data_IF_969310347565
#
_entry.id   IF_969310347565
#
_cell.length_a   1.000
_cell.length_b   1.000
_cell.length_c   1.000
_cell.angle_alpha   90.00
_cell.angle_beta   90.00
_cell.angle_gamma   90.00
#
_symmetry.space_group_name_H-M   'P 1'
#
loop_
_entity.id
_entity.type
_entity.pdbx_description
1 polymer ?
#
# COMPACT_ATOMS: atom_id res chain seq x y z
N UNK A 1 -1.54 6.32 -0.38
CA UNK A 1 -0.94 6.56 0.53
C UNK A 1 0.00 5.69 1.20
N UNK A 2 0.44 6.22 2.22
CA UNK A 2 1.28 5.43 3.14
C UNK A 2 0.50 4.50 3.23
N UNK A 3 0.82 3.02 3.38
CA UNK A 3 0.25 1.85 3.56
C UNK A 3 0.69 0.49 4.39
N UNK A 4 0.14 0.10 5.22
CA UNK A 4 0.75 -1.16 5.29
C UNK A 4 1.87 -1.95 4.50
N UNK A 5 1.23 -2.12 3.12
CA UNK A 5 1.98 -2.46 1.74
C UNK A 5 3.44 -1.98 1.69
N UNK A 6 3.52 -0.80 1.78
CA UNK A 6 4.04 0.09 1.51
C UNK A 6 5.37 -0.20 2.45
N UNK A 7 4.95 -0.05 3.82
CA UNK A 7 6.00 0.15 4.61
C UNK A 7 6.18 -1.45 4.94
N UNK A 8 6.05 -2.78 5.43
CA UNK A 8 6.28 -3.66 4.94
C UNK A 8 7.40 -3.90 3.72
N UNK A 9 7.09 -3.31 2.95
CA UNK A 9 7.99 -3.26 1.74
C UNK A 9 9.02 -2.56 1.82
N UNK A 10 9.04 -1.45 2.28
CA UNK A 10 10.36 -0.85 2.24
C UNK A 10 11.45 -0.94 3.59
N UNK A 11 10.80 -1.47 4.63
CA UNK A 11 11.71 -1.81 5.83
C UNK A 11 12.12 -3.67 5.40
N UNK A 12 11.14 -4.04 5.03
CA UNK A 12 11.90 -4.98 4.86
C UNK A 12 13.06 -5.40 3.61
N UNK A 13 12.64 -4.90 2.59
CA UNK A 13 14.03 -4.69 1.72
C UNK A 13 15.05 -4.06 2.09
N UNK A 14 14.79 -3.23 3.22
CA UNK A 14 16.28 -2.54 3.72
C UNK A 14 16.73 -3.33 4.87
N UNK A 15 16.11 -4.67 5.28
CA UNK A 15 16.02 -5.44 6.20
C UNK A 15 17.36 -6.27 5.64
N UNK A 16 16.78 -6.97 4.40
CA UNK A 16 17.06 -7.70 3.62
C UNK A 16 18.56 -7.30 2.55
N UNK A 17 18.62 -5.62 2.68
CA UNK A 17 20.12 -5.07 2.15
C UNK A 17 20.91 -4.88 3.65
N UNK A 18 20.44 -5.50 4.34
CA UNK A 18 21.14 -5.00 5.82
C UNK A 18 21.69 -3.47 6.04
N UNK A 19 20.57 -2.75 5.39
CA UNK A 19 20.51 -1.32 5.90
C UNK A 19 19.91 -1.07 6.79
N UNK A 20 18.78 -1.71 7.68
CA UNK A 20 18.09 -2.37 8.78
C UNK A 20 17.92 -3.01 9.63
N UNK A 21 17.76 -2.95 11.25
CA UNK A 21 17.45 -4.51 11.86
C UNK A 21 15.86 -4.93 11.37
N UNK A 22 15.23 -5.79 12.01
CA UNK A 22 13.95 -6.51 11.98
C UNK A 22 13.05 -5.58 12.83
N UNK A 23 13.66 -5.50 13.69
CA UNK A 23 12.86 -4.82 14.99
C UNK A 23 12.47 -3.22 14.16
N UNK A 24 13.48 -2.97 12.82
CA UNK A 24 12.66 -1.69 12.90
C UNK A 24 11.27 -1.78 11.78
N UNK A 25 11.60 -3.02 11.08
CA UNK A 25 10.25 -3.50 10.33
C UNK A 25 9.24 -3.33 11.26
N UNK A 26 9.09 -4.16 12.31
CA UNK A 26 7.93 -4.71 13.55
C UNK A 26 7.72 -2.96 14.10
N UNK A 27 8.85 -2.11 14.37
CA UNK A 27 8.26 -0.67 14.59
C UNK A 27 7.49 -0.09 13.31
N UNK A 28 7.68 0.00 12.32
CA UNK A 28 7.35 0.60 11.39
C UNK A 28 5.77 0.05 10.93
N UNK A 29 5.49 -1.27 11.09
CA UNK A 29 4.30 -1.92 11.32
C UNK A 29 3.57 -1.71 12.54
N UNK A 30 3.90 -1.24 13.39
CA UNK A 30 3.30 -0.66 14.99
C UNK A 30 2.74 0.64 14.52
N UNK A 31 2.92 1.52 13.62
CA UNK A 31 1.83 2.80 13.78
C UNK A 31 0.54 1.93 12.64
N UNK A 32 0.73 0.88 12.19
CA UNK A 32 -0.45 0.85 11.74
C UNK A 32 -1.56 -0.25 12.70
N UNK A 33 -0.81 -1.09 13.26
CA UNK A 33 -1.45 -2.25 14.83
C UNK A 33 -0.66 -2.41 15.26
N UNK A 34 -0.85 -2.44 16.52
CA UNK A 34 0.00 -3.06 17.84
C UNK A 34 0.66 -4.54 16.84
N UNK A 35 -0.05 -5.09 16.76
CA UNK A 35 0.07 -6.99 16.61
C UNK A 35 -0.44 -6.99 15.01
N UNK A 36 1.00 -8.09 15.35
CA UNK A 36 0.72 -8.66 13.69
C UNK A 36 0.67 -10.16 13.70
N UNK A 37 -0.30 -10.20 12.79
CA UNK A 37 -0.59 -12.04 12.31
C UNK A 37 -0.12 -12.68 10.51
N UNK A 38 -0.18 -13.67 10.48
CA UNK A 38 0.26 -14.22 9.74
C UNK A 38 -0.85 -15.34 9.43
N UNK A 39 -1.55 -15.15 8.43
CA UNK A 39 -2.67 -16.44 7.74
C UNK A 39 -1.97 -17.11 6.41
N UNK A 40 -2.32 -18.11 6.30
CA UNK A 40 -1.98 -19.00 5.04
C UNK A 40 -3.22 -19.11 4.46
N UNK A 41 -3.34 -18.74 2.82
CA UNK A 41 -4.73 -18.81 2.50
C UNK A 41 -4.91 -20.79 2.05
N UNK A 42 -4.44 -21.27 2.40
CA UNK A 42 -4.33 -22.96 1.95
C UNK A 42 -3.24 -23.43 2.96
N UNK A 43 -3.42 -24.20 3.70
CA UNK A 43 -2.29 -25.04 4.78
C UNK A 43 -1.81 -26.55 3.69
N UNK A 44 -3.07 -27.04 2.54
CA UNK A 44 -2.84 -27.68 2.13
C UNK A 44 -1.96 -28.00 0.57
N UNK A 45 -2.21 -27.04 0.29
CA UNK A 45 -1.26 -26.06 -1.39
C UNK A 45 0.37 -25.80 -0.69
N UNK A 46 0.35 -25.54 0.14
CA UNK A 46 1.79 -25.18 0.45
C UNK A 46 2.65 -25.99 0.74
N UNK A 47 2.13 -27.05 1.38
CA UNK A 47 2.91 -28.92 1.25
C UNK A 47 3.70 -29.50 0.14
N UNK A 48 3.54 -28.85 -0.95
CA UNK A 48 4.32 -28.79 -2.54
C UNK A 48 5.09 -27.98 -2.46
N UNK A 49 5.05 -26.85 -2.53
CA UNK A 49 5.73 -25.49 -2.69
C UNK A 49 7.02 -25.57 -1.67
N UNK A 50 7.93 -25.84 -2.02
CA UNK A 50 9.34 -25.99 -0.88
C UNK A 50 9.90 -25.05 0.08
N UNK A 51 8.98 -24.35 0.14
CA UNK A 51 8.83 -22.99 1.48
C UNK A 51 9.32 -23.84 3.02
N UNK A 52 10.09 -24.01 3.54
CA UNK A 52 10.24 -24.67 4.85
C UNK A 52 8.74 -24.07 5.88
N UNK A 53 7.79 -23.91 5.87
CA UNK A 53 6.59 -23.09 6.63
C UNK A 53 6.09 -24.14 7.07
N UNK A 54 6.41 -24.33 8.69
CA UNK A 54 5.40 -25.38 9.53
C UNK A 54 4.80 -24.35 10.61
N UNK A 55 3.76 -24.01 9.90
CA UNK A 55 2.55 -22.96 11.22
C UNK A 55 1.00 -23.82 10.46
N UNK A 56 1.14 -24.53 11.38
CA UNK A 56 -0.60 -24.65 11.80
C UNK A 56 -0.96 -23.24 12.23
N UNK A 57 -2.00 -22.41 12.05
CA UNK A 57 -2.67 -21.56 13.31
C UNK A 57 -1.44 -20.08 13.01
N UNK A 58 -2.70 -19.16 13.47
CA UNK A 58 -1.75 -17.91 13.17
C UNK A 58 -0.61 -17.53 14.02
N UNK A 59 0.63 -17.47 13.17
CA UNK A 59 1.80 -17.19 13.16
C UNK A 59 2.03 -15.40 13.70
N UNK A 60 2.75 -14.95 14.32
CA UNK A 60 3.03 -13.29 14.83
C UNK A 60 3.72 -12.42 14.08
N UNK A 61 4.47 -11.97 14.44
CA UNK A 61 5.41 -10.90 13.57
C UNK A 61 6.57 -11.81 13.19
N UNK A 62 6.89 -13.01 14.10
CA UNK A 62 8.39 -13.59 13.96
C UNK A 62 7.97 -14.28 12.41
N UNK A 63 6.80 -14.82 12.81
CA UNK A 63 6.56 -15.89 11.04
C UNK A 63 6.14 -14.77 10.17
N UNK A 64 6.12 -13.61 10.22
CA UNK A 64 6.10 -12.79 9.45
C UNK A 64 7.58 -12.44 8.35
N UNK A 65 8.34 -12.04 9.92
CA UNK A 65 9.99 -11.87 9.65
C UNK A 65 10.55 -12.94 8.62
N UNK A 66 10.04 -13.98 8.99
CA UNK A 66 10.79 -15.88 8.68
C UNK A 66 10.17 -15.50 7.76
N UNK A 67 9.13 -15.31 7.19
CA UNK A 67 8.13 -15.73 5.63
C UNK A 67 8.80 -14.79 4.79
N UNK A 68 8.87 -13.32 5.14
CA UNK A 68 9.60 -12.38 4.17
C UNK A 68 11.17 -12.73 4.03
N UNK A 69 11.72 -13.10 4.86
CA UNK A 69 13.19 -13.89 4.88
C UNK A 69 13.31 -14.89 4.23
N UNK A 70 12.53 -16.15 4.25
CA UNK A 70 12.44 -17.01 3.21
C UNK A 70 11.78 -16.33 1.95
N UNK A 71 11.38 -16.24 1.84
CA UNK A 71 10.76 -15.70 0.18
C UNK A 71 11.93 -14.52 -0.41
N UNK A 72 12.25 -14.05 0.25
CA UNK A 72 13.61 -12.88 0.04
C UNK A 72 15.10 -13.09 0.23
N UNK A 73 15.44 -13.91 0.44
CA UNK A 73 16.55 -14.85 0.32
C UNK A 73 17.37 -14.05 -0.75
N UNK A 74 16.80 -13.68 -1.84
CA UNK A 74 17.78 -13.73 -2.73
C UNK A 74 17.77 -12.91 -3.95
N UNK A 75 17.20 -11.59 -3.75
CA UNK A 75 16.71 -10.64 -4.51
C UNK A 75 17.22 -9.26 -3.87
N UNK A 76 18.00 -8.41 -4.67
CA UNK A 76 17.48 -6.46 -4.51
C UNK A 76 16.07 -6.34 -5.06
N UNK A 77 15.52 -6.71 -5.60
CA UNK A 77 14.48 -6.21 -6.57
C UNK A 77 13.23 -7.49 -6.32
N UNK A 78 13.62 -8.01 -4.78
CA UNK A 78 12.77 -9.35 -4.75
C UNK A 78 10.90 -8.85 -4.14
N UNK A 79 11.07 -7.77 -3.44
CA UNK A 79 10.38 -7.27 -2.70
C UNK A 79 9.26 -6.17 -3.88
N UNK A 80 7.81 -6.30 -3.96
CA UNK A 80 7.16 -5.45 -4.65
C UNK A 80 6.06 -5.10 -4.32
N UNK A 81 5.50 -4.23 -3.61
CA UNK A 81 4.45 -3.46 -3.17
C UNK A 81 3.57 -3.31 -4.81
N UNK A 82 1.88 -3.99 -4.45
CA UNK A 82 1.37 -2.85 -5.43
C UNK A 82 0.14 -3.02 -5.24
N UNK A 83 -0.89 -2.02 -5.56
CA UNK A 83 -1.65 -0.86 -5.33
C UNK A 83 -3.00 -1.42 -6.60
N UNK A 84 -3.36 -2.32 -6.24
CA UNK A 84 -4.62 -2.10 -7.48
C UNK A 84 -5.79 -1.76 -7.09
N UNK A 85 -6.59 -1.58 -8.36
CA UNK A 85 -7.88 -0.68 -7.89
C UNK A 85 -8.58 -1.67 -9.51
N UNK A 86 -10.01 -1.50 -8.75
CA UNK A 86 -11.12 -2.17 -10.19
C UNK A 86 -11.12 -1.90 -11.51
N UNK A 87 -10.71 -2.33 -11.99
CA UNK A 87 -10.64 -2.37 -13.56
C UNK A 87 -8.99 -1.91 -14.17
N UNK A 88 -7.74 -1.70 -13.20
CA UNK A 88 -6.43 -1.94 -13.22
C UNK A 88 -5.22 -3.04 -12.37
N UNK A 89 -5.18 -3.80 -12.92
CA UNK A 89 -4.79 -5.46 -12.21
C UNK A 89 -3.38 -5.54 -12.67
N UNK A 90 -2.85 -4.58 -13.05
CA UNK A 90 -0.95 -4.35 -13.57
C UNK A 90 -0.54 -4.85 -11.91
N UNK A 91 0.56 -5.39 -11.93
CA UNK A 91 1.65 -6.05 -11.20
C UNK A 91 0.83 -7.25 -10.42
N UNK A 92 -0.13 -7.97 -10.71
CA UNK A 92 -1.03 -9.05 -9.89
C UNK A 92 -1.17 -10.30 -11.26
N UNK A 93 -0.55 -11.32 -10.78
CA UNK A 93 -0.87 -12.55 -11.45
C UNK A 93 -2.55 -12.89 -11.86
N UNK A 94 -2.50 -12.99 -13.03
CA UNK A 94 -3.88 -12.62 -13.35
C UNK A 94 -5.04 -14.29 -13.28
N UNK A 95 -6.00 -14.00 -12.77
CA UNK A 95 -6.81 -15.04 -13.01
C UNK A 95 -6.90 -15.89 -11.21
N UNK A 96 -5.79 -15.73 -10.08
CA UNK A 96 -5.88 -16.10 -9.09
C UNK A 96 -6.52 -15.85 -7.78
N UNK A 97 -6.65 -16.56 -6.73
CA UNK A 97 -7.07 -15.52 -5.47
C UNK A 97 -5.98 -14.73 -4.99
N UNK A 98 -5.17 -14.84 -4.94
CA UNK A 98 -4.13 -13.18 -4.55
C UNK A 98 -4.51 -12.33 -5.25
N UNK A 99 -4.90 -12.24 -6.91
CA UNK A 99 -5.42 -11.24 -7.33
C UNK A 99 -6.79 -10.34 -6.63
N UNK A 100 -7.53 -11.49 -6.77
CA UNK A 100 -8.95 -10.71 -6.33
C UNK A 100 -9.21 -10.00 -4.65
N UNK A 101 -7.73 -10.90 -3.56
CA UNK A 101 -7.75 -10.39 -2.22
C UNK A 101 -7.25 -9.30 -2.45
N UNK A 102 -6.12 -9.18 -3.11
CA UNK A 102 -5.33 -7.98 -3.34
C UNK A 102 -6.35 -6.80 -3.80
N UNK A 103 -7.29 -7.04 -5.12
CA UNK A 103 -8.02 -6.09 -5.60
C UNK A 103 -8.87 -5.55 -4.42
N UNK A 104 -9.56 -6.04 -3.65
CA UNK A 104 -10.30 -6.25 -2.56
C UNK A 104 -9.79 -5.18 -1.07
N UNK A 105 -8.69 -5.77 -0.84
CA UNK A 105 -7.52 -4.75 0.18
C UNK A 105 -7.38 -3.56 -0.65
N UNK A 106 -7.16 -3.52 -2.45
CA UNK A 106 -6.32 -2.21 -2.99
C UNK A 106 -4.74 -1.90 -2.76
N UNK A 107 -4.12 -2.94 -1.94
CA UNK A 107 -3.03 -3.46 -1.68
C UNK A 107 -2.41 -5.09 -1.37
N UNK A 108 -1.35 -5.12 -1.69
CA UNK A 108 -0.44 -6.56 -1.66
C UNK A 108 1.04 -5.75 -1.44
N UNK A 109 1.52 -7.26 -1.13
CA UNK A 109 3.16 -7.40 -1.44
C UNK A 109 3.50 -8.67 -1.98
N UNK A 110 4.35 -8.60 -2.98
CA UNK A 110 5.01 -9.85 -3.77
C UNK A 110 6.60 -9.98 -3.34
N UNK A 111 6.43 -10.91 -2.78
CA UNK A 111 8.38 -11.23 -2.65
C UNK A 111 8.61 -12.63 -2.91
N UNK A 112 9.47 -12.15 -3.81
CA UNK A 112 10.67 -13.66 -4.40
C UNK A 112 11.96 -13.35 -5.29
N UNK A 113 11.88 -14.38 -5.32
CA UNK A 113 13.58 -13.89 -7.02
C UNK A 113 13.45 -15.24 -8.15
N UNK A 114 13.41 -14.17 -9.16
CA UNK A 114 14.02 -15.00 -9.74
C UNK A 114 14.11 -16.58 -10.33
N UNK A 115 15.39 -16.88 -9.69
CA UNK A 115 16.14 -17.93 -9.17
C UNK A 115 16.33 -18.73 -8.28
N UNK A 116 15.18 -18.46 -7.15
CA UNK A 116 14.90 -19.40 -6.09
C UNK A 116 13.67 -19.52 -5.43
N UNK A 117 12.98 -20.30 -5.12
CA UNK A 117 11.46 -20.12 -4.00
C UNK A 117 10.49 -19.56 -5.14
N UNK A 118 9.48 -20.53 -5.22
CA UNK A 118 8.37 -20.33 -5.39
C UNK A 118 7.93 -18.56 -4.61
N UNK A 119 7.68 -17.74 -5.53
CA UNK A 119 6.97 -16.07 -5.08
C UNK A 119 5.67 -16.13 -3.84
N UNK A 120 6.11 -15.19 -2.85
CA UNK A 120 4.82 -15.56 -2.18
C UNK A 120 4.30 -13.79 -2.78
N UNK A 121 2.81 -14.18 -2.16
CA UNK A 121 1.91 -13.09 -2.01
C UNK A 121 1.42 -12.80 -0.89
N UNK A 122 1.24 -11.47 -0.06
CA UNK A 122 0.99 -10.94 0.96
C UNK A 122 -0.46 -9.85 0.60
N UNK A 123 -1.52 -10.33 1.30
CA UNK A 123 -2.74 -9.09 1.12
C UNK A 123 -2.72 -8.68 2.72
N UNK A 124 -2.63 -7.41 3.26
CA UNK A 124 -3.18 -7.34 4.35
C UNK A 124 -4.44 -6.90 4.79
N UNK A 125 -5.03 -7.41 5.82
CA UNK A 125 -6.29 -6.94 6.30
C UNK A 125 -6.45 -6.83 8.06
N UNK A 126 -7.33 -5.71 8.26
CA UNK A 126 -7.25 -5.42 9.73
C UNK A 126 -8.18 -6.41 10.34
N UNK A 127 -7.75 -7.74 11.62
CA UNK A 127 -8.63 -8.50 12.28
C UNK A 127 -9.34 -6.96 13.37
N UNK A 128 -10.50 -7.11 13.12
CA UNK A 128 -11.58 -6.29 14.14
C UNK A 128 -12.09 -7.45 14.97
N UNK A 129 -11.46 -7.39 16.50
CA UNK A 129 -11.74 -8.06 17.61
C UNK A 129 -13.05 -7.20 18.14
N UNK A 130 -14.40 -7.63 18.05
CA UNK A 130 -15.59 -7.00 18.16
C UNK A 130 -15.55 -6.35 19.57
N UNK A 131 -14.90 -7.29 20.37
CA UNK A 131 -14.93 -6.93 22.11
C UNK A 131 -13.88 -6.47 22.73
N UNK A 132 -12.20 -6.01 21.89
CA UNK A 132 -11.22 -4.85 22.28
C UNK A 132 -10.91 -4.13 20.65
N UNK A 133 -11.38 -2.84 20.88
CA UNK A 133 -11.04 -1.95 19.96
C UNK A 133 -9.46 -1.52 20.27
N UNK A 134 -9.06 -1.89 21.14
CA UNK A 134 -7.49 -1.50 21.77
C UNK A 134 -6.79 -2.74 20.80
N UNK A 135 -7.04 -4.03 20.49
CA UNK A 135 -6.88 -5.30 20.06
C UNK A 135 -6.47 -5.28 18.54
N UNK A 136 -6.46 -3.87 17.68
CA UNK A 136 -6.14 -3.98 16.39
C UNK A 136 -5.49 -4.99 15.98
N UNK A 137 -5.55 -5.71 15.17
CA UNK A 137 -4.67 -6.74 14.89
C UNK A 137 -4.41 -6.33 13.06
N UNK A 138 -3.00 -6.53 12.51
CA UNK A 138 -3.07 -6.67 11.22
C UNK A 138 -2.14 -7.78 10.62
N UNK A 139 -3.53 -8.56 9.94
CA UNK A 139 -3.33 -10.06 9.44
C UNK A 139 -2.76 -9.86 8.10
N UNK A 140 -1.56 -10.69 7.90
CA UNK A 140 -0.97 -10.84 6.97
C UNK A 140 -1.26 -11.81 5.80
N UNK A 141 -2.43 -12.76 4.92
CA UNK A 141 -2.86 -13.75 4.01
C UNK A 141 -2.00 -13.77 3.28
N UNK A 142 -1.12 -15.11 3.52
CA UNK A 142 -0.06 -15.43 2.15
C UNK A 142 -0.67 -16.81 1.00
N UNK A 143 -0.55 -15.73 0.00
CA UNK A 143 -0.79 -16.50 -1.10
C UNK A 143 0.47 -17.37 -1.99
N UNK A 144 0.80 -18.77 -2.18
CA UNK A 144 1.87 -19.32 -2.92
C UNK A 144 1.46 -19.18 -4.38
N UNK A 145 2.66 -18.47 -4.86
CA UNK A 145 2.78 -17.89 -6.25
C UNK A 145 3.38 -18.73 -7.39
N UNK A 146 2.92 -18.86 -8.75
CA UNK A 146 3.62 -19.80 -9.48
C UNK A 146 4.74 -19.17 -10.43
N UNK A 147 5.02 -17.83 -9.81
CA UNK A 147 6.05 -17.02 -10.90
C UNK A 147 5.51 -15.90 -10.45
N UNK A 148 6.91 -14.81 -10.74
CA UNK A 148 7.17 -13.71 -10.09
C UNK A 148 5.77 -11.99 -11.51
N UNK A 149 5.52 -11.85 -10.94
CA UNK A 149 4.39 -11.30 -12.08
C UNK A 149 5.52 -10.02 -12.97
N UNK A 150 5.24 -9.69 -14.36
CA UNK A 150 6.26 -8.90 -14.47
C UNK A 150 6.34 -7.46 -14.02
N UNK A 151 7.40 -6.72 -13.87
CA UNK A 151 7.71 -5.42 -12.92
C UNK A 151 6.99 -4.49 -13.53
N UNK A 152 5.97 -3.17 -13.09
CA UNK A 152 5.57 -2.40 -14.19
C UNK A 152 6.67 -1.11 -13.63
N UNK A 153 7.24 -0.79 -15.27
CA UNK A 153 7.94 0.45 -15.16
C UNK A 153 7.69 1.87 -14.83
N UNK A 154 7.84 2.21 -13.68
CA UNK A 154 7.41 3.87 -13.04
C UNK A 154 8.69 4.67 -13.17
N UNK A 155 8.12 5.58 -14.12
CA UNK A 155 9.18 6.51 -14.04
C UNK A 155 9.20 8.12 -12.77
N UNK A 156 10.33 8.35 -12.21
CA UNK A 156 9.90 9.36 -11.09
C UNK A 156 10.02 10.10 -11.33
N UNK A 157 10.51 11.17 -12.68
CA UNK A 157 10.17 12.35 -13.28
C UNK A 157 9.00 12.56 -13.77
N UNK A 158 8.49 11.83 -14.53
CA UNK A 158 7.16 11.53 -14.86
C UNK A 158 6.05 11.34 -13.82
N UNK A 159 5.97 10.86 -13.01
CA UNK A 159 5.32 10.62 -11.90
C UNK A 159 5.12 12.07 -11.07
N UNK A 160 6.62 12.75 -11.24
CA UNK A 160 6.60 13.94 -10.36
C UNK A 160 6.02 15.60 -11.61
N UNK A 161 6.15 14.93 -12.88
CA UNK A 161 5.59 15.64 -13.90
C UNK A 161 3.67 16.09 -12.93
N UNK A 162 3.44 14.57 -13.62
CA UNK A 162 1.63 14.16 -13.47
C UNK A 162 1.22 14.88 -12.45
N UNK A 163 2.34 14.71 -10.92
CA UNK A 163 1.25 15.26 -9.85
C UNK A 163 1.26 16.61 -9.86
N UNK A 164 2.17 17.54 -10.65
CA UNK A 164 2.05 18.66 -10.49
C UNK A 164 0.58 19.31 -11.38
N UNK A 165 0.55 18.41 -11.91
CA UNK A 165 -0.46 18.42 -12.80
C UNK A 165 -2.01 18.56 -12.01
N UNK A 166 -1.98 16.87 -11.31
CA UNK A 166 -2.98 16.78 -10.66
C UNK A 166 -3.52 17.54 -9.28
N UNK A 167 -2.21 18.16 -8.35
CA UNK A 167 -2.46 19.27 -7.54
C UNK A 167 -3.48 20.25 -7.74
N UNK A 168 -3.22 20.86 -8.75
CA UNK A 168 -4.16 21.83 -9.56
C UNK A 168 -5.76 21.39 -9.17
N UNK A 169 -5.65 20.84 -10.12
CA UNK A 169 -7.04 20.08 -10.39
C UNK A 169 -7.70 19.17 -9.24
N UNK A 170 -6.72 18.57 -8.41
CA UNK A 170 -7.79 18.35 -7.01
C UNK A 170 -8.09 19.47 -6.37
N UNK A 171 -7.07 20.18 -5.88
CA UNK A 171 -7.61 21.62 -5.29
C UNK A 171 -8.83 22.19 -5.85
N UNK A 172 -9.10 22.58 -7.20
CA UNK A 172 -10.19 22.73 -8.13
C UNK A 172 -11.62 21.87 -7.52
N UNK A 173 -11.68 20.96 -7.46
CA UNK A 173 -12.65 20.00 -6.98
C UNK A 173 -12.83 20.11 -6.04
N UNK A 174 -11.79 20.17 -4.66
CA UNK A 174 -12.39 20.30 -3.24
C UNK A 174 -12.74 21.82 -2.82
N UNK A 175 -12.31 23.05 -4.03
CA UNK A 175 -12.65 24.36 -3.77
C UNK A 175 -14.37 24.37 -3.88
N UNK A 176 -14.51 24.00 -5.42
CA UNK A 176 -15.60 24.06 -5.93
C UNK A 176 -16.81 23.37 -5.14
N UNK A 177 -16.27 22.15 -4.55
CA UNK A 177 -17.56 21.19 -3.22
C UNK A 177 -17.55 21.78 -2.44
N UNK A 178 -16.10 22.03 -1.25
CA UNK A 178 -15.84 22.57 -0.13
C UNK A 178 -16.65 24.09 -0.13
N UNK A 179 -17.84 24.80 -0.91
CA UNK A 179 -18.37 25.73 -0.23
C UNK A 179 -19.57 25.37 0.14
N UNK A 180 -19.73 24.33 0.02
CA UNK A 180 -21.01 24.13 1.71
C UNK A 180 -21.37 22.83 2.34
N UNK A 181 -19.84 22.53 2.79
CA UNK A 181 -19.70 21.36 3.55
C UNK A 181 -20.59 21.77 5.07
N UNK A 182 -20.84 22.81 5.61
CA UNK A 182 -21.28 23.12 6.26
C UNK A 182 -22.67 22.81 6.71
N UNK A 183 -23.16 23.20 5.33
CA UNK A 183 -25.20 22.55 4.93
C UNK A 183 -25.02 21.29 5.14
N UNK A 184 -23.75 20.60 5.29
CA UNK A 184 -24.01 18.91 4.85
C UNK A 184 -23.55 18.56 6.83
N UNK A 185 -23.61 19.29 7.78
CA UNK A 185 -22.51 18.31 9.04
C UNK A 185 -21.41 18.13 8.75
N UNK A 186 -20.39 18.03 8.11
CA UNK A 186 -19.04 17.94 7.81
C UNK A 186 -18.23 18.38 8.53
N UNK A 187 -17.22 18.70 8.77
CA UNK A 187 -16.09 19.14 9.29
C UNK A 187 -15.32 20.20 8.44
N UNK A 188 -14.34 20.83 8.56
CA UNK A 188 -13.88 21.64 7.85
C UNK A 188 -12.99 21.10 6.61
N UNK A 189 -13.41 20.83 5.49
CA UNK A 189 -12.53 20.08 4.37
C UNK A 189 -10.94 20.23 4.67
N UNK A 190 -10.70 21.72 5.21
CA UNK A 190 -9.18 21.95 5.07
C UNK A 190 -8.48 21.08 6.09
N UNK A 191 -8.97 21.27 7.20
CA UNK A 191 -8.71 20.76 8.46
C UNK A 191 -8.95 19.02 8.39
N UNK A 192 -9.68 18.52 7.86
CA UNK A 192 -9.64 17.36 7.43
C UNK A 192 -8.68 16.95 6.30
N UNK A 193 -8.10 17.07 5.49
CA UNK A 193 -6.81 17.18 4.73
C UNK A 193 -5.65 17.21 5.22
N UNK A 194 -5.16 18.16 6.45
CA UNK A 194 -4.52 18.42 7.27
C UNK A 194 -4.13 17.53 8.26
N UNK A 195 -5.49 16.84 8.72
CA UNK A 195 -4.94 15.49 9.76
C UNK A 195 -4.68 14.38 9.14
N UNK A 196 -4.83 14.18 7.41
CA UNK A 196 -4.86 12.94 6.88
C UNK A 196 -3.49 12.92 6.35
N UNK A 197 -2.92 13.85 6.19
CA UNK A 197 -1.62 14.36 5.96
C UNK A 197 -0.39 14.27 7.02
N UNK A 198 -0.99 15.49 8.17
CA UNK A 198 -0.27 14.73 9.51
C UNK A 198 -0.27 12.90 9.55
N UNK A 199 -1.46 12.84 9.84
CA UNK A 199 -0.99 11.43 9.66
C UNK A 199 -0.34 10.70 8.82
N UNK A 200 -0.05 10.58 7.36
CA UNK A 200 0.74 10.28 6.74
C UNK A 200 2.34 10.58 7.78
N UNK A 201 2.80 11.38 7.63
CA UNK A 201 3.92 12.17 8.00
C UNK A 201 4.40 11.03 9.48
N UNK A 202 3.22 11.00 10.27
CA UNK A 202 3.98 9.78 11.48
C UNK A 202 4.41 8.36 10.69
N UNK A 203 4.34 7.98 9.71
CA UNK A 203 5.17 7.26 8.68
C UNK A 203 6.71 7.17 8.75
N UNK A 204 7.84 6.06 9.40
CA UNK A 204 9.08 6.11 9.37
C UNK A 204 9.65 5.40 7.98
N UNK A 205 10.45 7.03 7.36
CA UNK A 205 11.12 6.11 6.04
C UNK A 205 12.54 5.91 6.50
N UNK A 206 13.07 4.22 5.89
CA UNK A 206 14.14 3.96 5.56
C UNK A 206 15.40 5.44 5.38
N UNK A 207 16.53 5.34 6.36
CA UNK A 207 17.86 6.31 5.85
C UNK A 207 18.20 6.23 4.40
N UNK A 208 18.19 5.54 3.77
CA UNK A 208 18.96 5.52 2.69
C UNK A 208 17.91 6.18 1.36
N UNK A 209 16.86 6.37 1.84
CA UNK A 209 15.87 6.83 0.79
C UNK A 209 16.23 7.90 0.08
N UNK A 210 15.92 8.19 -0.98
CA UNK A 210 16.37 8.94 -1.89
C UNK A 210 15.33 10.45 -1.54
N UNK A 211 15.61 11.49 -1.13
CA UNK A 211 15.08 12.92 -0.71
C UNK A 211 13.93 13.43 -1.91
N UNK A 212 14.31 13.06 -2.98
CA UNK A 212 13.31 13.09 -4.26
C UNK A 212 12.64 12.26 -4.60
N UNK A 213 12.32 11.02 -3.84
CA UNK A 213 11.42 9.94 -3.67
C UNK A 213 10.41 10.12 -2.67
N UNK A 214 10.89 10.66 -1.47
CA UNK A 214 10.41 10.95 -0.31
C UNK A 214 9.25 12.20 -0.97
N UNK A 215 10.11 13.16 -1.39
CA UNK A 215 8.92 14.31 -1.95
C UNK A 215 7.95 13.93 -2.70
N UNK A 216 8.13 13.04 -3.58
CA UNK A 216 6.90 12.61 -4.42
C UNK A 216 6.47 11.96 -4.05
N UNK A 217 6.51 11.33 -2.80
CA UNK A 217 5.84 10.11 -1.89
C UNK A 217 4.75 10.95 -0.97
N UNK A 218 5.24 11.71 -0.29
CA UNK A 218 4.91 12.53 0.72
C UNK A 218 3.50 13.91 -0.62
N UNK A 219 4.10 14.48 -2.07
CA UNK A 219 3.21 15.12 -2.29
C UNK A 219 2.16 14.45 -2.79
N UNK A 220 2.26 12.88 -3.53
CA UNK A 220 0.92 11.95 -3.75
C UNK A 220 0.44 11.38 -2.45
N UNK A 221 0.45 11.84 -1.18
CA UNK A 221 -0.06 11.21 -0.22
C UNK A 221 -1.28 12.62 -0.10
N UNK A 222 -0.61 13.76 -0.17
CA UNK A 222 -1.22 15.20 -0.36
C UNK A 222 -2.30 14.94 -1.19
N UNK A 223 -1.77 15.21 -2.49
CA UNK A 223 -3.31 14.41 -3.71
C UNK A 223 -4.37 13.68 -3.22
N UNK A 224 -4.13 12.40 -2.29
CA UNK A 224 -4.63 11.75 -2.21
C UNK A 224 -5.71 12.00 -1.11
N UNK A 225 -5.38 12.64 0.22
CA UNK A 225 -5.96 13.49 1.11
C UNK A 225 -6.86 14.17 0.77
N UNK A 226 -6.84 15.41 -0.35
CA UNK A 226 -7.59 16.42 -1.10
C UNK A 226 -8.63 15.52 -1.65
N UNK A 227 -7.90 14.16 -2.80
CA UNK A 227 -9.39 13.34 -3.13
C UNK A 227 -10.13 12.61 -2.30
N UNK A 228 -9.53 11.60 -1.21
CA UNK A 228 -10.39 11.34 -0.21
C UNK A 228 -11.32 12.47 0.03
N UNK A 229 -11.27 13.55 0.80
CA UNK A 229 -12.36 14.44 1.41
C UNK A 229 -12.52 14.53 0.54
N UNK A 230 -12.79 15.20 -0.68
CA UNK A 230 -13.34 15.21 -2.15
C UNK A 230 -14.48 14.73 -2.55
N UNK A 231 -14.08 12.87 -2.44
CA UNK A 231 -14.98 12.07 -2.61
C UNK A 231 -15.78 11.96 -1.87
N UNK A 232 -15.44 12.08 -0.45
CA UNK A 232 -16.61 12.02 0.91
C UNK A 232 -18.11 13.65 0.77
N UNK A 233 -17.23 14.17 0.63
CA UNK A 233 -18.38 15.63 0.38
C UNK A 233 -19.17 15.81 -0.98
N UNK A 234 -18.52 14.81 -2.03
CA UNK A 234 -19.24 14.58 -3.04
C UNK A 234 -20.60 13.88 -3.22
N UNK A 235 -20.18 12.68 -2.25
CA UNK A 235 -21.19 11.51 -1.77
C UNK A 235 -21.87 11.95 -0.63
N UNK A 236 -21.50 12.49 -0.03
CA UNK A 236 -22.19 13.19 1.31
C UNK A 236 -23.88 14.53 0.28
N UNK A 237 -23.06 15.45 -0.68
CA UNK A 237 -23.96 16.11 -1.48
C UNK A 237 -25.10 15.45 -2.59
N UNK A 238 -24.50 14.37 -2.93
CA UNK A 238 -25.04 13.60 -3.93
C UNK A 238 -26.85 13.16 -3.85
N UNK A 239 -27.53 13.35 -4.43
CA UNK A 239 -28.73 13.25 -3.91
C UNK A 239 -29.71 11.97 -5.10
N UNK A 240 -28.44 11.27 -5.64
CA UNK A 240 -28.29 10.34 -6.59
C UNK A 240 -27.74 9.17 -7.06
N UNK A 241 -27.56 7.64 -7.34
CA UNK A 241 -26.46 7.10 -7.58
C UNK A 241 -25.74 7.70 -8.62
N UNK A 242 -26.67 8.06 -9.62
CA UNK A 242 -25.72 8.72 -10.82
C UNK A 242 -25.05 10.04 -10.53
N UNK A 243 -25.64 11.03 -9.71
CA UNK A 243 -24.63 11.80 -9.17
C UNK A 243 -23.24 11.77 -8.18
N UNK A 244 -23.41 10.41 -7.63
CA UNK A 244 -22.39 9.82 -7.20
C UNK A 244 -21.63 9.20 -7.98
N UNK A 245 -21.81 8.22 -9.32
CA UNK A 245 -21.01 8.19 -10.36
C UNK A 245 -20.44 8.99 -10.81
N UNK A 246 -20.86 10.03 -11.34
CA UNK A 246 -20.31 11.28 -11.53
C UNK A 246 -19.29 11.79 -11.05
N UNK A 247 -19.78 11.58 -9.36
CA UNK A 247 -18.42 12.04 -8.59
C UNK A 247 -17.03 10.95 -8.74
N UNK A 248 -17.75 9.97 -8.42
CA UNK A 248 -16.49 8.75 -8.91
C UNK A 248 -15.36 9.05 -9.75
N UNK A 249 -16.41 8.97 -11.13
CA UNK A 249 -15.51 9.39 -12.43
C UNK A 249 -14.78 10.93 -12.38
N UNK A 250 -15.25 11.53 -11.62
CA UNK A 250 -14.70 12.93 -11.97
C UNK A 250 -13.34 12.43 -11.29
N UNK A 251 -12.71 11.77 -10.15
CA UNK A 251 -11.83 11.90 -9.43
C UNK A 251 -10.66 10.81 -9.85
N UNK A 252 -11.19 9.89 -10.65
CA UNK A 252 -11.06 8.66 -10.94
C UNK A 252 -9.50 8.77 -11.95
N UNK A 253 -9.59 9.60 -12.78
CA UNK A 253 -7.83 10.15 -12.94
C UNK A 253 -6.75 10.55 -12.51
N UNK A 254 -7.20 11.30 -11.34
CA UNK A 254 -6.48 11.94 -10.56
C UNK A 254 -6.12 10.48 -9.75
N UNK A 255 -6.43 9.65 -9.09
CA UNK A 255 -6.19 8.75 -8.52
C UNK A 255 -5.32 7.64 -9.41
N UNK A 256 -5.49 7.56 -10.09
CA UNK A 256 -4.55 7.12 -11.30
C UNK A 256 -3.18 7.53 -11.29
N UNK A 257 -2.83 9.22 -11.28
CA UNK A 257 -1.56 9.34 -10.97
C UNK A 257 -0.89 9.36 -9.85
N UNK A 258 -1.93 9.54 -8.99
CA UNK A 258 -1.26 9.33 -7.59
C UNK A 258 -0.46 7.80 -7.26
N UNK A 259 -1.55 7.05 -7.49
CA UNK A 259 -1.03 5.57 -7.56
C UNK A 259 0.64 5.39 -8.41
N UNK A 260 0.02 6.23 -9.76
CA UNK A 260 1.72 5.90 -10.30
C UNK A 260 3.05 6.50 -9.60
N UNK A 261 2.45 7.63 -9.15
CA UNK A 261 3.45 8.27 -8.33
C UNK A 261 3.89 8.21 -7.01
N UNK A 262 3.27 6.93 -6.23
CA UNK A 262 3.33 6.13 -4.94
C UNK A 262 4.10 5.00 -6.16
N UNK A 263 3.61 4.42 -6.55
CA UNK A 263 4.94 3.03 -7.12
C UNK A 263 5.89 3.55 -7.52
N UNK A 264 6.32 4.76 -8.68
CA UNK A 264 7.30 5.20 -8.79
C UNK A 264 8.10 5.76 -7.41
N UNK A 265 7.97 6.57 -6.70
CA UNK A 265 8.60 7.13 -5.43
C UNK A 265 8.88 5.18 -4.55
N UNK A 266 8.32 4.32 -4.09
CA UNK A 266 8.69 3.57 -3.49
C UNK A 266 9.09 2.84 -4.51
N UNK A 267 9.46 2.44 -5.43
CA UNK A 267 10.16 1.48 -6.47
C UNK A 267 11.80 2.09 -6.53
N UNK A 268 12.02 3.50 -6.03
CA UNK A 268 12.79 3.87 -6.28
C UNK A 268 13.67 4.21 -4.71
N UNK A 269 12.63 4.40 -3.63
CA UNK A 269 13.01 3.41 -2.27
C UNK A 269 13.65 2.16 -2.35
N UNK A 270 12.71 1.59 -2.92
CA UNK A 270 13.58 -0.06 -2.70
C UNK A 270 14.87 -0.51 -3.71
N UNK A 271 15.09 0.28 -5.14
CA UNK A 271 16.09 -0.17 -5.66
C UNK A 271 17.24 1.06 -5.03
N UNK A 272 17.39 1.90 -3.99
CA UNK A 272 18.22 2.84 -3.36
C UNK A 272 18.66 2.11 -2.67
N UNK A 273 18.30 0.78 -1.59
CA UNK A 273 18.62 -0.49 -0.59
C UNK A 273 20.24 -0.86 -1.09
N UNK A 274 20.46 -1.42 -2.45
CA UNK A 274 20.93 -1.98 -3.55
C UNK A 274 21.77 -1.51 -4.21
N UNK A 275 21.97 0.02 -4.52
CA UNK A 275 23.08 0.75 -5.19
C UNK A 275 24.06 1.27 -4.22
N UNK A 276 25.06 0.23 -4.11
CA UNK A 276 25.88 1.01 -3.50
C UNK A 276 27.28 1.56 -4.34
#
# INVERSE_FOLDING_TARGET
MWCPSTSLAVWANAWLAGLAAPDDVLDALSAWAPMQAVAAYDVISIGEAAVPWAGGGDGGAAALLQLVRGAGTAAGDGIRPVFPVPGDVRGLPAGTTFQREAILAGEAVVIGSADASPPIGLVPAYSEDADDESAAELCWTAFPLTGMPAAEHHDLGEAEYGLRSAIRTATDVLGSTGSRWADYGVEDPRLQVEQLVEAVLLHRIPEHAPPRAVRVLHSAAHVEAILTVSADLLTASAQSAAAVQRAVDAVAPLNTVVRSARSAAVTAILHSAWRR
#
